data_IF_815365184785
#
_entry.id   IF_815365184785
#
_cell.length_a   1.000
_cell.length_b   1.000
_cell.length_c   1.000
_cell.angle_alpha   90.00
_cell.angle_beta   90.00
_cell.angle_gamma   90.00
#
_symmetry.space_group_name_H-M   'P 1'
#
loop_
_entity.id
_entity.type
_entity.pdbx_description
1 polymer ?
#
# COMPACT_ATOMS: atom_id res chain seq x y z
N UNK A 1 0.48 -0.53 -2.66
CA UNK A 1 -0.92 -0.07 -2.12
C UNK A 1 -2.00 -0.13 -3.01
N UNK A 2 -2.95 -0.07 -2.21
CA UNK A 2 -4.22 -0.08 -3.01
C UNK A 2 -5.62 0.81 -2.28
N UNK A 3 -6.58 1.40 -2.96
CA UNK A 3 -7.57 2.26 -2.45
C UNK A 3 -8.56 2.58 -3.49
N UNK A 4 -9.79 2.27 -3.04
CA UNK A 4 -11.23 2.22 -3.53
C UNK A 4 -12.28 2.45 -3.03
N UNK A 5 -13.52 3.43 -3.71
CA UNK A 5 -15.05 3.76 -3.23
C UNK A 5 -15.13 2.13 -2.05
N UNK A 6 -14.81 0.71 -3.05
CA UNK A 6 -15.78 -0.35 -2.34
C UNK A 6 -14.91 -0.55 -0.92
N UNK A 7 -16.04 -2.13 -0.74
CA UNK A 7 -15.33 -2.34 0.78
C UNK A 7 -13.72 -3.34 0.93
N UNK A 8 -13.34 -3.60 -0.51
CA UNK A 8 -11.97 -4.32 -0.31
C UNK A 8 -10.84 -3.54 -0.36
N UNK A 9 -10.87 -1.48 -0.63
CA UNK A 9 -10.31 -1.33 -1.10
C UNK A 9 -9.07 -1.65 -1.76
N UNK A 10 -9.55 -2.10 -3.33
CA UNK A 10 -8.88 -2.85 -4.20
C UNK A 10 -7.29 -4.09 -4.35
N UNK A 11 -7.90 -4.94 -2.67
CA UNK A 11 -6.99 -5.82 -2.75
C UNK A 11 -6.74 -6.77 -3.93
N UNK A 12 -7.80 -7.40 -4.35
CA UNK A 12 -7.60 -8.30 -5.77
C UNK A 12 -6.92 -7.78 -6.98
N UNK A 13 -7.15 -6.38 -7.40
CA UNK A 13 -6.36 -5.44 -8.66
C UNK A 13 -5.25 -5.16 -8.09
N UNK A 14 -4.87 -5.03 -6.38
CA UNK A 14 -3.50 -5.51 -6.24
C UNK A 14 -2.51 -6.53 -6.17
N UNK A 15 -3.43 -7.66 -5.39
CA UNK A 15 -2.98 -9.36 -5.83
C UNK A 15 -2.11 -9.08 -7.53
N UNK A 16 -3.28 -8.86 -8.35
CA UNK A 16 -2.90 -9.13 -9.39
C UNK A 16 -2.07 -8.21 -10.55
N UNK A 17 -1.56 -6.95 -10.19
CA UNK A 17 -0.28 -5.50 -10.00
C UNK A 17 0.69 -6.40 -9.68
N UNK A 18 0.74 -7.20 -8.41
CA UNK A 18 1.76 -7.35 -7.92
C UNK A 18 2.57 -8.93 -8.51
N UNK A 19 1.89 -9.35 -8.78
CA UNK A 19 2.09 -10.87 -9.57
C UNK A 19 3.05 -10.31 -10.94
N UNK A 20 2.08 -9.35 -12.13
CA UNK A 20 2.46 -8.60 -13.07
C UNK A 20 4.31 -8.21 -13.17
N UNK A 21 3.90 -7.12 -11.82
CA UNK A 21 4.84 -6.44 -11.50
C UNK A 21 6.85 -7.76 -11.26
N UNK A 22 6.24 -8.66 -10.73
CA UNK A 22 7.42 -9.52 -10.43
C UNK A 22 7.77 -10.09 -11.52
N UNK A 23 6.52 -10.65 -12.45
CA UNK A 23 6.80 -10.95 -13.97
C UNK A 23 7.96 -10.43 -14.52
N UNK A 24 7.59 -9.10 -14.74
CA UNK A 24 8.68 -8.39 -15.45
C UNK A 24 9.72 -8.00 -14.54
N UNK A 25 10.53 -8.23 -13.56
CA UNK A 25 11.49 -8.25 -13.31
C UNK A 25 11.59 -7.36 -12.02
N UNK A 26 10.57 -6.73 -11.95
CA UNK A 26 10.19 -5.62 -10.49
C UNK A 26 10.40 -6.34 -9.07
N UNK A 27 11.17 -5.89 -8.20
CA UNK A 27 11.49 -6.78 -6.82
C UNK A 27 10.08 -6.09 -5.84
N UNK A 28 8.97 -6.71 -5.56
CA UNK A 28 7.98 -6.70 -5.14
C UNK A 28 7.85 -7.36 -3.73
N UNK A 29 8.31 -5.99 -2.57
CA UNK A 29 8.32 -6.30 -0.90
C UNK A 29 6.66 -7.28 -0.74
N UNK A 30 6.33 -8.10 0.67
CA UNK A 30 5.90 -8.94 1.11
C UNK A 30 4.27 -8.41 1.36
N UNK A 31 4.75 -7.25 2.24
CA UNK A 31 3.90 -5.90 3.27
C UNK A 31 2.88 -5.11 1.80
N UNK A 32 1.43 -5.35 2.00
CA UNK A 32 0.38 -4.55 1.34
C UNK A 32 -0.31 -4.23 2.28
N UNK A 33 -0.99 -2.83 1.70
CA UNK A 33 -2.04 -2.35 2.55
C UNK A 33 -3.11 -1.89 1.74
N UNK A 34 -4.69 -2.10 1.78
CA UNK A 34 -5.84 -2.20 1.23
C UNK A 34 -6.41 -0.78 1.82
N UNK A 35 -6.79 0.18 1.15
CA UNK A 35 -7.90 1.02 1.81
C UNK A 35 -9.15 1.23 1.37
N UNK A 36 -10.45 0.59 2.11
CA UNK A 36 -11.57 0.25 1.68
C UNK A 36 -12.06 1.84 1.63
N UNK A 37 -13.31 2.12 0.88
CA UNK A 37 -14.28 2.89 0.64
C UNK A 37 -13.07 4.52 1.09
N UNK A 38 -12.32 4.71 0.21
CA UNK A 38 -10.98 5.50 -0.17
C UNK A 38 -11.84 7.10 0.16
N UNK A 39 -12.89 7.55 -0.28
CA UNK A 39 -13.75 8.70 -0.56
C UNK A 39 -13.83 8.55 0.95
N UNK A 40 -14.45 7.97 1.87
CA UNK A 40 -14.39 8.41 3.44
C UNK A 40 -13.34 8.35 4.42
N UNK A 41 -11.86 8.10 3.86
CA UNK A 41 -10.75 7.28 4.41
C UNK A 41 -9.75 8.72 4.52
N UNK A 42 -9.58 9.67 4.39
CA UNK A 42 -9.13 11.39 3.94
C UNK A 42 -9.88 12.13 4.42
N UNK A 43 -9.32 13.07 5.49
CA UNK A 43 -9.70 14.18 6.08
C UNK A 43 -9.82 15.64 4.66
N UNK A 44 -10.10 16.80 4.64
CA UNK A 44 -9.91 17.56 3.46
C UNK A 44 -8.54 18.00 3.40
N UNK A 45 -7.46 18.02 4.69
CA UNK A 45 -6.14 18.30 4.59
C UNK A 45 -5.36 16.81 4.23
N UNK A 46 -5.90 15.62 3.80
CA UNK A 46 -5.24 14.84 3.10
C UNK A 46 -4.61 13.89 4.38
N UNK A 47 -5.04 14.05 5.26
CA UNK A 47 -4.57 13.04 6.77
C UNK A 47 -5.90 12.05 6.16
N UNK A 48 -5.40 10.49 7.11
CA UNK A 48 -6.15 9.94 7.41
C UNK A 48 -7.09 10.27 8.39
N UNK A 49 -8.57 9.55 8.14
CA UNK A 49 -9.61 10.29 9.36
C UNK A 49 -8.86 8.86 10.63
N UNK A 50 -8.70 7.45 9.78
CA UNK A 50 -8.17 6.62 10.63
C UNK A 50 -7.32 6.81 11.52
N UNK A 51 -6.75 6.30 12.60
CA UNK A 51 -5.17 6.05 13.16
C UNK A 51 -4.65 4.95 12.42
N UNK A 52 -5.31 4.15 12.39
CA UNK A 52 -4.63 2.35 11.95
C UNK A 52 -4.46 2.46 10.52
N UNK A 53 -5.14 3.12 9.61
CA UNK A 53 -4.73 3.22 8.51
C UNK A 53 -3.24 4.26 8.01
N UNK A 54 -3.51 5.39 9.16
CA UNK A 54 -2.10 6.00 9.12
C UNK A 54 -0.86 5.15 9.48
N UNK A 55 -0.88 4.55 10.59
CA UNK A 55 0.47 3.36 11.07
C UNK A 55 0.46 2.37 9.71
N UNK A 56 -0.45 1.80 9.20
CA UNK A 56 -0.01 0.81 8.36
C UNK A 56 0.48 1.44 7.46
N UNK A 57 0.15 2.66 6.68
CA UNK A 57 1.05 3.11 5.64
C UNK A 57 2.24 3.09 6.13
N UNK A 58 2.60 4.30 7.00
CA UNK A 58 4.19 4.06 8.03
C UNK A 58 4.94 3.25 7.64
N UNK A 59 4.12 2.17 8.11
CA UNK A 59 5.13 1.02 8.33
C UNK A 59 5.18 -0.05 6.81
N UNK A 60 4.37 0.40 5.88
CA UNK A 60 4.55 -0.16 4.24
C UNK A 60 5.68 0.86 3.89
N UNK A 61 5.76 1.76 4.23
CA UNK A 61 7.05 2.85 3.90
C UNK A 61 8.11 2.02 4.54
N UNK A 62 8.26 2.30 6.13
CA UNK A 62 9.37 1.90 6.26
C UNK A 62 10.09 0.53 6.17
N UNK A 63 8.95 -0.43 5.55
CA UNK A 63 9.36 -2.08 4.95
C UNK A 63 9.91 -1.61 3.55
N UNK A 64 9.69 -0.58 2.96
CA UNK A 64 10.32 -0.28 1.49
C UNK A 64 11.39 0.35 1.88
N UNK A 65 11.87 1.59 2.54
CA UNK A 65 13.03 1.99 2.72
C UNK A 65 14.10 1.25 3.30
N UNK A 66 13.33 -0.26 4.22
CA UNK A 66 14.24 -1.37 5.04
C UNK A 66 15.23 -2.09 3.80
N UNK A 67 13.72 -2.04 2.56
CA UNK A 67 14.04 -3.14 1.59
C UNK A 67 15.63 -2.33 0.52
N UNK A 68 15.24 -1.25 0.19
CA UNK A 68 16.45 -0.15 -0.36
C UNK A 68 17.49 -0.13 0.11
N UNK A 69 17.42 -0.24 1.24
CA UNK A 69 18.87 0.12 2.06
C UNK A 69 19.74 -1.40 2.20
N UNK A 70 19.42 -2.23 1.91
CA UNK A 70 19.41 -4.25 1.67
C UNK A 70 20.40 -3.90 0.22
N UNK A 71 19.32 -3.22 -0.70
CA UNK A 71 20.37 -3.58 -2.14
C UNK A 71 21.83 -2.74 -2.66
N UNK A 72 20.99 -0.95 -1.51
CA UNK A 72 22.70 -0.13 -1.88
C UNK A 72 23.69 -0.75 -1.78
N UNK A 73 23.84 -1.60 -1.12
CA UNK A 73 25.01 -2.49 -0.11
C UNK A 73 25.67 -3.84 -1.21
#
# INVERSE_FOLDING_TARGET
MSASPGGFGGMRSLTHVKALLGNIGGLVIPENMSISKAHEAFNEDGSFVQERNQQGIQKLGAALVNMLNKLNH
#
